data_IF_671040120451
#
_entry.id   IF_671040120451
#
_cell.length_a   1.000
_cell.length_b   1.000
_cell.length_c   1.000
_cell.angle_alpha   90.00
_cell.angle_beta   90.00
_cell.angle_gamma   90.00
#
_symmetry.space_group_name_H-M   'P 1'
#
loop_
_entity.id
_entity.type
_entity.pdbx_description
1 polymer ?
#
# COMPACT_ATOMS: atom_id res chain seq x y z
N UNK A 1 6.78 -15.52 73.08
CA UNK A 1 5.99 -14.52 72.70
C UNK A 1 5.41 -14.40 70.85
N UNK A 2 4.59 -14.87 70.90
CA UNK A 2 4.36 -14.96 68.63
C UNK A 2 3.94 -13.47 68.35
N UNK A 3 4.79 -12.91 67.43
CA UNK A 3 4.34 -11.91 66.92
C UNK A 3 5.31 -11.58 65.23
N UNK A 4 3.79 -12.12 64.43
CA UNK A 4 4.11 -12.09 62.53
C UNK A 4 2.79 -12.95 61.56
N UNK A 5 1.72 -12.92 61.97
CA UNK A 5 0.70 -13.68 60.96
C UNK A 5 -0.45 -13.00 60.47
N UNK A 6 -0.24 -11.38 60.82
CA UNK A 6 -1.11 -10.47 60.43
C UNK A 6 -1.50 -9.48 59.39
N UNK A 7 -0.17 -8.95 58.71
CA UNK A 7 0.01 -8.31 57.73
C UNK A 7 -0.29 -9.24 56.09
N UNK A 8 0.33 -10.34 55.71
CA UNK A 8 0.38 -10.82 54.50
C UNK A 8 -1.09 -11.18 54.22
N UNK A 9 -1.93 -11.48 54.82
CA UNK A 9 -3.45 -11.60 54.59
C UNK A 9 -4.16 -10.51 54.57
N UNK A 10 -3.65 -9.16 54.77
CA UNK A 10 -4.11 -7.49 54.16
C UNK A 10 -3.72 -7.19 53.01
N UNK A 11 -2.36 -7.76 52.69
CA UNK A 11 -1.93 -7.20 51.22
C UNK A 11 -2.47 -7.68 50.26
N UNK A 12 -2.55 -9.56 50.65
CA UNK A 12 -3.46 -10.61 49.78
C UNK A 12 -4.73 -9.95 49.21
N UNK A 13 -5.60 -9.52 50.23
CA UNK A 13 -6.81 -8.85 50.12
C UNK A 13 -6.92 -7.32 49.47
N UNK A 14 -6.08 -6.56 49.29
CA UNK A 14 -5.90 -4.89 48.65
C UNK A 14 -5.58 -5.71 47.17
N UNK A 15 -4.66 -6.78 46.88
CA UNK A 15 -4.14 -6.85 45.70
C UNK A 15 -5.38 -7.53 45.03
N UNK A 16 -6.42 -8.43 45.46
CA UNK A 16 -7.81 -8.75 45.15
C UNK A 16 -8.77 -7.26 45.14
N UNK A 17 -8.78 -7.09 45.79
CA UNK A 17 -9.84 -5.48 45.46
C UNK A 17 -9.07 -4.53 44.20
N UNK A 18 -7.51 -4.56 44.39
CA UNK A 18 -7.31 -4.21 43.02
C UNK A 18 -7.54 -4.19 41.86
N UNK A 19 -7.36 -6.12 41.94
CA UNK A 19 -7.79 -6.73 40.61
C UNK A 19 -9.03 -6.46 40.53
N UNK A 20 -10.05 -6.48 41.45
CA UNK A 20 -11.41 -6.45 40.86
C UNK A 20 -12.20 -4.95 40.22
N UNK A 21 -11.43 -4.03 41.00
CA UNK A 21 -11.64 -2.66 40.48
C UNK A 21 -10.58 -2.94 39.27
N UNK A 22 -9.92 -3.04 38.95
CA UNK A 22 -9.18 -3.01 36.94
C UNK A 22 -9.92 -3.71 36.62
N UNK A 23 -10.65 -4.72 36.96
CA UNK A 23 -11.57 -5.59 36.04
C UNK A 23 -13.08 -4.77 35.80
N UNK A 24 -13.42 -4.40 36.78
CA UNK A 24 -14.80 -3.36 36.50
C UNK A 24 -14.66 -2.39 35.87
N UNK A 25 -13.30 -1.80 35.92
CA UNK A 25 -13.33 -0.55 35.43
C UNK A 25 -12.85 -0.30 33.32
N UNK A 26 -12.00 -2.14 33.22
CA UNK A 26 -12.31 -2.63 32.17
C UNK A 26 -13.45 -2.67 31.33
N UNK A 27 -14.34 -3.45 32.73
CA UNK A 27 -15.84 -3.73 32.05
C UNK A 27 -16.90 -2.33 31.98
N UNK A 28 -16.51 -1.18 32.42
CA UNK A 28 -17.29 0.22 32.28
C UNK A 28 -16.85 0.70 31.36
N UNK A 29 -15.19 0.77 30.83
CA UNK A 29 -14.79 1.26 29.78
C UNK A 29 -15.18 0.25 28.52
N UNK A 30 -15.15 -0.76 28.69
CA UNK A 30 -16.21 -1.79 27.30
C UNK A 30 -17.31 -1.31 26.67
N UNK A 31 -18.21 -0.65 28.49
CA UNK A 31 -19.76 -0.88 28.14
C UNK A 31 -20.16 0.94 27.76
N UNK A 32 -18.48 1.74 28.06
CA UNK A 32 -18.29 3.30 26.97
C UNK A 32 -18.27 3.11 25.98
N UNK A 33 -17.75 2.29 25.32
CA UNK A 33 -17.22 2.20 23.96
C UNK A 33 -18.57 1.79 23.04
N UNK A 34 -18.79 3.10 21.71
CA UNK A 34 -19.80 2.93 20.82
C UNK A 34 -19.69 1.20 20.15
N UNK A 35 -20.60 1.00 20.16
CA UNK A 35 -20.65 -0.52 18.71
C UNK A 35 -20.68 0.34 17.37
N UNK A 36 -19.31 -0.24 16.83
CA UNK A 36 -19.36 -0.07 15.47
C UNK A 36 -20.02 -1.43 14.69
N UNK A 37 -20.65 -0.72 13.50
CA UNK A 37 -21.16 -1.88 13.22
C UNK A 37 -20.73 -1.75 11.55
N UNK A 38 -20.09 -2.71 10.78
CA UNK A 38 -20.19 -2.85 9.42
C UNK A 38 -21.19 -2.22 8.48
N UNK A 39 -20.69 -2.44 7.10
CA UNK A 39 -21.69 -1.72 6.42
C UNK A 39 -22.92 -3.04 6.00
N UNK A 40 -22.46 -4.15 6.47
CA UNK A 40 -23.26 -5.32 6.47
C UNK A 40 -24.30 -5.24 8.06
N UNK A 41 -24.01 -4.67 8.34
CA UNK A 41 -24.69 -4.56 10.21
C UNK A 41 -24.37 -6.07 11.17
N UNK A 42 -22.67 -6.31 10.89
CA UNK A 42 -22.18 -7.21 11.99
C UNK A 42 -21.44 -6.54 12.81
N UNK A 43 -21.50 -6.37 14.17
CA UNK A 43 -20.70 -5.87 14.85
C UNK A 43 -19.14 -5.88 14.82
N UNK A 44 -18.08 -4.63 14.78
CA UNK A 44 -16.52 -4.66 14.80
C UNK A 44 -16.20 -3.66 15.80
N UNK A 45 -15.15 -4.82 16.17
CA UNK A 45 -14.54 -3.65 17.20
C UNK A 45 -13.48 -2.67 16.56
N UNK A 46 -13.40 -2.48 15.51
CA UNK A 46 -12.61 -1.63 15.00
C UNK A 46 -13.05 -0.73 14.29
N UNK A 47 -12.47 0.47 14.35
CA UNK A 47 -12.96 1.86 13.89
C UNK A 47 -12.74 1.80 12.47
N UNK A 48 -12.40 1.04 11.71
CA UNK A 48 -12.57 0.94 10.32
C UNK A 48 -12.81 -0.17 9.79
N UNK A 49 -13.97 -0.13 9.13
CA UNK A 49 -14.54 -1.08 8.15
C UNK A 49 -13.64 -1.78 7.29
N UNK A 50 -13.31 -3.04 7.01
CA UNK A 50 -12.52 -3.60 5.97
C UNK A 50 -13.03 -4.56 4.70
N UNK A 51 -14.83 -4.33 5.29
CA UNK A 51 -15.50 -5.96 4.75
C UNK A 51 -16.21 -5.25 3.22
N UNK A 52 -16.52 -3.82 2.76
CA UNK A 52 -16.07 -3.74 1.70
C UNK A 52 -14.94 -2.97 1.04
N UNK A 53 -14.21 -2.82 -0.04
CA UNK A 53 -13.59 -2.30 -0.60
C UNK A 53 -13.69 -0.80 -0.68
N UNK A 54 -14.22 0.16 0.53
CA UNK A 54 -14.76 1.27 0.11
C UNK A 54 -13.46 1.85 -0.88
N UNK A 55 -14.98 2.53 -1.85
CA UNK A 55 -13.69 2.92 -3.50
C UNK A 55 -13.62 4.18 -2.99
N UNK A 56 -12.25 4.59 -2.43
CA UNK A 56 -11.95 5.74 -2.03
C UNK A 56 -10.86 5.83 -3.12
N UNK A 57 -10.84 5.16 -3.99
CA UNK A 57 -10.01 5.31 -5.39
C UNK A 57 -10.96 4.66 -6.65
N UNK A 58 -12.25 5.05 -6.62
CA UNK A 58 -13.08 4.98 -8.25
C UNK A 58 -13.20 6.91 -8.62
N UNK A 59 -12.83 7.18 -7.75
CA UNK A 59 -12.45 8.63 -8.50
C UNK A 59 -11.64 9.32 -8.71
N UNK A 60 -10.11 8.37 -8.58
CA UNK A 60 -9.01 8.58 -8.99
C UNK A 60 -8.35 7.60 -9.98
N UNK A 61 -7.79 8.12 -11.08
CA UNK A 61 -7.05 7.14 -11.98
C UNK A 61 -5.63 7.16 -10.97
N UNK A 62 -5.65 6.76 -10.07
CA UNK A 62 -4.27 6.54 -9.37
C UNK A 62 -4.01 5.67 -9.92
N UNK A 63 -2.46 5.63 -10.57
CA UNK A 63 -1.07 4.74 -10.77
C UNK A 63 -1.75 4.23 -11.95
N UNK A 64 -1.37 4.48 -13.06
CA UNK A 64 -1.10 3.48 -14.24
C UNK A 64 -0.22 2.58 -13.69
N UNK A 65 -0.77 1.21 -14.22
CA UNK A 65 0.00 0.09 -14.20
C UNK A 65 1.31 0.09 -14.48
N UNK A 66 2.68 -0.88 -13.52
CA UNK A 66 3.30 -1.03 -14.36
C UNK A 66 3.68 -1.28 -16.02
N UNK A 67 2.95 -2.23 -16.61
CA UNK A 67 2.66 -2.69 -17.43
C UNK A 67 1.92 -1.51 -18.80
N UNK A 68 1.26 -0.67 -18.28
CA UNK A 68 1.25 0.76 -19.02
C UNK A 68 2.24 1.18 -19.10
N UNK A 69 3.52 1.71 -18.41
CA UNK A 69 4.10 2.38 -18.38
C UNK A 69 5.47 1.74 -19.57
N UNK A 70 4.91 -0.19 -19.68
CA UNK A 70 6.01 -0.91 -20.36
C UNK A 70 5.32 -0.56 -21.84
N UNK A 71 3.94 -0.36 -21.72
CA UNK A 71 3.26 -0.06 -23.37
C UNK A 71 3.50 1.53 -23.59
N UNK A 72 3.36 2.28 -22.80
CA UNK A 72 4.14 3.74 -23.08
C UNK A 72 5.46 3.97 -24.20
N UNK A 73 6.40 2.92 -23.39
CA UNK A 73 7.03 2.90 -23.85
C UNK A 73 7.69 2.10 -25.23
N UNK A 74 7.18 1.28 -25.71
CA UNK A 74 6.52 0.50 -26.74
C UNK A 74 6.23 1.19 -27.62
N UNK A 75 5.12 2.15 -27.35
CA UNK A 75 4.74 3.21 -28.05
C UNK A 75 5.51 4.26 -29.07
N UNK A 76 6.07 4.99 -27.75
CA UNK A 76 6.82 6.23 -28.02
C UNK A 76 8.37 5.29 -28.84
N UNK A 77 8.81 4.48 -28.51
CA UNK A 77 10.06 3.99 -29.32
C UNK A 77 9.44 3.85 -30.44
N UNK A 78 7.86 2.64 -31.02
CA UNK A 78 7.41 2.83 -32.37
C UNK A 78 7.17 3.73 -32.84
N UNK A 79 6.87 4.94 -32.67
CA UNK A 79 6.83 6.18 -33.15
C UNK A 79 8.34 6.75 -33.43
N UNK A 80 8.93 6.90 -32.93
CA UNK A 80 10.27 7.67 -33.24
C UNK A 80 10.83 6.73 -34.18
N UNK A 81 10.61 5.44 -34.12
CA UNK A 81 11.00 4.68 -35.59
C UNK A 81 9.86 4.83 -36.78
N UNK A 82 9.01 5.26 -36.56
CA UNK A 82 8.17 5.32 -37.70
C UNK A 82 8.63 6.64 -38.22
N UNK A 83 9.30 7.31 -37.61
CA UNK A 83 9.64 8.82 -38.05
C UNK A 83 10.80 8.54 -38.77
N UNK A 84 12.05 7.77 -38.31
CA UNK A 84 13.10 7.63 -38.95
C UNK A 84 12.74 6.86 -40.32
N UNK A 85 12.18 5.93 -40.21
CA UNK A 85 11.67 5.36 -41.15
C UNK A 85 11.07 6.14 -42.84
N UNK A 86 10.16 7.34 -42.14
CA UNK A 86 9.35 8.56 -43.43
C UNK A 86 10.89 9.09 -43.53
N UNK A 87 11.73 9.57 -42.61
CA UNK A 87 13.00 10.15 -43.51
C UNK A 87 13.85 9.71 -43.70
N UNK A 88 13.66 8.03 -43.90
CA UNK A 88 14.87 7.44 -45.10
C UNK A 88 13.91 6.99 -45.91
N UNK A 89 12.69 7.11 -46.47
CA UNK A 89 12.08 6.86 -47.15
C UNK A 89 12.12 8.26 -48.32
N UNK A 90 12.94 9.08 -47.69
CA UNK A 90 13.04 10.41 -48.59
C UNK A 90 11.63 11.42 -48.11
N UNK A 91 10.60 10.88 -47.80
CA UNK A 91 9.49 12.19 -47.17
C UNK A 91 9.45 12.68 -46.33
N UNK A 92 10.55 13.47 -46.02
CA UNK A 92 10.83 14.51 -44.54
C UNK A 92 9.88 15.49 -44.59
N UNK A 93 9.47 16.20 -45.42
CA UNK A 93 8.49 17.22 -45.41
C UNK A 93 7.33 16.51 -44.79
N UNK A 94 6.33 15.37 -45.28
CA UNK A 94 5.67 14.92 -44.76
C UNK A 94 6.18 14.55 -42.87
N UNK A 95 7.10 14.18 -42.62
CA UNK A 95 7.29 13.74 -41.40
C UNK A 95 7.57 15.17 -40.37
N UNK A 96 8.15 16.15 -41.08
CA UNK A 96 7.86 17.18 -40.66
C UNK A 96 6.63 17.68 -40.50
N UNK A 97 5.72 18.00 -41.01
CA UNK A 97 4.48 18.12 -40.71
C UNK A 97 3.54 17.31 -40.19
N UNK A 98 3.80 16.61 -40.16
CA UNK A 98 3.44 14.95 -38.62
C UNK A 98 3.74 15.49 -37.27
N UNK A 99 5.22 16.14 -37.62
CA UNK A 99 5.94 16.45 -36.13
C UNK A 99 5.45 17.84 -35.65
N UNK A 100 5.29 18.92 -36.31
CA UNK A 100 4.00 19.90 -36.24
C UNK A 100 3.03 19.82 -35.37
N UNK A 101 2.32 18.62 -36.20
CA UNK A 101 0.98 18.62 -35.80
C UNK A 101 0.86 17.76 -34.22
N UNK A 102 1.97 17.07 -34.44
CA UNK A 102 1.93 16.07 -32.54
C UNK A 102 2.69 17.02 -31.83
N UNK A 103 3.44 17.94 -31.94
CA UNK A 103 4.01 19.19 -30.98
C UNK A 103 2.48 19.63 -30.58
N UNK A 104 1.99 20.91 -31.76
CA UNK A 104 0.20 21.45 -31.66
C UNK A 104 -0.49 20.34 -30.34
N UNK A 105 -0.65 19.21 -30.78
CA UNK A 105 -1.40 18.28 -30.28
C UNK A 105 -1.14 17.94 -28.33
N UNK A 106 -0.17 18.07 -28.26
CA UNK A 106 0.75 17.76 -27.29
C UNK A 106 0.64 19.43 -26.01
N UNK A 107 1.12 20.08 -26.84
CA UNK A 107 0.87 21.98 -26.21
C UNK A 107 -0.46 21.49 -25.69
N UNK A 108 -1.74 21.51 -26.72
CA UNK A 108 -2.75 21.64 -26.04
C UNK A 108 -3.60 20.67 -24.98
N UNK A 109 -3.12 19.21 -25.03
CA UNK A 109 -3.44 18.52 -23.72
C UNK A 109 -2.83 18.84 -22.73
N UNK A 110 -1.63 19.11 -22.85
CA UNK A 110 -0.79 20.25 -21.70
C UNK A 110 -1.66 21.29 -21.18
N UNK A 111 -2.19 22.41 -22.00
CA UNK A 111 -2.64 23.28 -21.63
C UNK A 111 -4.52 22.72 -21.13
N UNK A 112 -5.00 21.61 -21.71
CA UNK A 112 -5.88 21.43 -21.00
C UNK A 112 -6.08 20.30 -19.48
N UNK A 113 -4.73 20.33 -19.36
CA UNK A 113 -4.45 19.67 -17.58
C UNK A 113 -3.92 18.30 -18.00
N UNK A 114 -4.33 17.69 -19.00
CA UNK A 114 -3.62 16.49 -19.60
C UNK A 114 -2.56 15.89 -19.36
N UNK A 115 -1.75 14.77 -18.41
CA UNK A 115 -0.69 14.51 -18.36
C UNK A 115 0.20 13.73 -19.48
N UNK A 116 0.64 14.46 -20.20
CA UNK A 116 1.57 13.71 -21.49
C UNK A 116 2.50 13.29 -20.59
N UNK A 117 2.95 11.99 -21.18
CA UNK A 117 3.91 11.39 -20.69
C UNK A 117 4.96 10.29 -21.83
N UNK A 118 5.62 11.12 -22.54
CA UNK A 118 6.27 10.43 -23.94
C UNK A 118 7.92 10.59 -23.99
N UNK A 119 8.24 10.96 -22.85
CA UNK A 119 9.55 11.04 -22.89
C UNK A 119 9.90 9.64 -22.60
N UNK A 120 10.78 8.99 -23.48
CA UNK A 120 11.50 7.68 -23.26
C UNK A 120 12.76 7.55 -21.87
N UNK A 121 13.33 8.56 -21.66
CA UNK A 121 14.27 8.51 -20.38
C UNK A 121 13.15 8.32 -18.98
N UNK A 122 12.48 9.72 -19.22
CA UNK A 122 11.88 9.70 -17.64
C UNK A 122 10.94 8.29 -17.79
N UNK A 123 10.41 7.96 -18.74
CA UNK A 123 9.77 6.26 -19.18
C UNK A 123 10.62 5.28 -18.57
N UNK A 124 11.74 5.15 -18.62
CA UNK A 124 12.92 4.01 -18.84
C UNK A 124 13.08 4.21 -16.98
N UNK A 125 13.54 5.32 -16.71
CA UNK A 125 13.89 5.70 -14.50
C UNK A 125 12.66 5.41 -13.91
N UNK A 126 11.28 5.61 -14.67
CA UNK A 126 9.94 5.49 -14.43
C UNK A 126 10.07 3.88 -13.46
N UNK A 127 10.20 3.02 -14.51
CA UNK A 127 9.85 1.28 -15.08
C UNK A 127 11.17 1.35 -13.82
N UNK A 128 12.14 1.79 -13.83
CA UNK A 128 12.93 1.14 -12.73
C UNK A 128 13.13 1.37 -11.06
N UNK A 129 12.11 2.74 -11.19
CA UNK A 129 12.19 3.17 -9.78
C UNK A 129 10.95 2.20 -9.32
N UNK A 130 10.19 1.92 -10.13
CA UNK A 130 8.72 0.99 -9.73
C UNK A 130 9.38 -0.52 -9.23
N UNK A 131 9.84 -1.17 -10.47
CA UNK A 131 10.98 -1.96 -9.72
C UNK A 131 11.96 -2.09 -8.16
N UNK A 132 12.85 -1.31 -8.09
CA UNK A 132 13.12 -0.82 -6.88
C UNK A 132 11.92 -0.70 -5.63
N UNK A 133 11.06 -0.04 -6.15
CA UNK A 133 9.84 -0.30 -4.86
C UNK A 133 9.51 -1.96 -4.44
N UNK A 134 9.36 -2.47 -5.68
CA UNK A 134 8.49 -3.69 -5.59
C UNK A 134 9.59 -4.89 -4.72
N UNK A 135 11.12 -4.37 -5.35
CA UNK A 135 12.20 -5.22 -4.42
C UNK A 135 12.05 -5.17 -3.00
N UNK A 136 12.01 -3.63 -2.70
CA UNK A 136 12.28 -3.26 -1.09
C UNK A 136 11.03 -3.77 -0.39
N UNK A 137 9.84 -4.04 -0.83
CA UNK A 137 8.48 -4.02 -0.24
C UNK A 137 8.50 -5.74 -0.34
N UNK A 138 9.17 -6.38 -1.12
CA UNK A 138 9.02 -8.00 -1.16
C UNK A 138 10.26 -8.29 0.41
N UNK A 139 11.27 -7.69 0.69
CA UNK A 139 12.48 -7.72 1.36
C UNK A 139 11.42 -7.17 2.78
N UNK A 140 10.92 -6.46 2.81
CA UNK A 140 10.15 -5.74 3.78
C UNK A 140 9.65 -7.13 4.33
N UNK A 141 8.59 -7.73 3.42
CA UNK A 141 7.73 -8.88 3.85
C UNK A 141 8.08 -10.21 3.87
N UNK A 142 8.79 -10.28 3.34
CA UNK A 142 9.79 -11.35 3.74
C UNK A 142 10.38 -11.60 4.86
N UNK A 143 11.23 -10.41 5.65
CA UNK A 143 11.77 -10.00 7.01
C UNK A 143 10.69 -10.26 7.69
N UNK A 144 9.48 -9.80 7.87
CA UNK A 144 8.31 -9.86 8.50
C UNK A 144 7.93 -11.21 8.38
N UNK A 145 7.71 -12.01 7.61
CA UNK A 145 7.73 -13.25 7.43
C UNK A 145 8.45 -14.09 8.61
N UNK A 146 9.57 -14.20 8.00
CA UNK A 146 10.85 -14.73 9.17
C UNK A 146 10.54 -14.20 10.20
N UNK A 147 9.84 -13.06 10.81
CA UNK A 147 10.00 -12.40 12.37
C UNK A 147 9.12 -13.41 12.69
N UNK A 148 7.73 -13.33 12.32
CA UNK A 148 6.27 -13.47 12.55
C UNK A 148 6.20 -14.96 12.60
N UNK A 149 7.14 -15.84 11.82
CA UNK A 149 7.36 -17.56 11.80
C UNK A 149 8.64 -17.68 11.71
N UNK A 150 9.35 -17.47 13.51
CA UNK A 150 10.65 -18.24 13.67
C UNK A 150 10.19 -19.54 13.86
N UNK A 151 10.72 -20.44 12.72
CA UNK A 151 11.08 -21.97 12.39
C UNK A 151 9.93 -22.46 13.30
N UNK A 152 8.48 -22.97 12.20
CA UNK A 152 7.79 -24.20 13.09
C UNK A 152 8.22 -25.31 13.25
N UNK A 153 9.87 -25.77 12.56
CA UNK A 153 10.59 -26.96 13.33
C UNK A 153 10.85 -26.40 14.69
N UNK A 154 10.94 -25.61 15.27
CA UNK A 154 11.23 -25.68 16.49
C UNK A 154 10.92 -26.05 17.99
N UNK A 155 9.73 -26.45 17.56
CA UNK A 155 8.32 -27.09 17.62
C UNK A 155 7.85 -28.55 17.82
N UNK A 156 9.23 -29.47 17.06
CA UNK A 156 9.34 -30.50 17.19
C UNK A 156 10.57 -31.29 17.95
N UNK A 157 11.40 -30.27 18.46
CA UNK A 157 12.86 -30.82 19.23
C UNK A 157 12.40 -30.84 20.70
N UNK A 158 11.32 -31.05 21.03
CA UNK A 158 10.87 -31.75 22.54
C UNK A 158 10.17 -33.10 22.62
N UNK A 159 11.21 -34.21 21.87
CA UNK A 159 10.90 -35.74 22.21
C UNK A 159 11.15 -36.42 23.46
N UNK A 160 10.69 -37.00 23.86
CA UNK A 160 10.35 -37.42 25.58
C UNK A 160 11.44 -38.09 25.84
#
# INVERSE_FOLDING_TARGET
>A
MAKKKKSFRADLGQLEDMKKKAKEERKAELKARKAYYNIHGKLVYSKFDFSEHTPILQGVETKLRPEDLKVMLAKTLKEKEKRKDLEQKGAGDVAAKRMEEAAWSSAMQKAEGKKVRDDVDLLRKSIKLKEKRKKTSSKKWEHRKEMTYPDDNAHNDITY
#
